data_IF_731293999030
#
_entry.id   IF_731293999030
#
_cell.length_a   1.000
_cell.length_b   1.000
_cell.length_c   1.000
_cell.angle_alpha   90.00
_cell.angle_beta   90.00
_cell.angle_gamma   90.00
#
_symmetry.space_group_name_H-M   'P 1'
#
loop_
_entity.id
_entity.type
_entity.pdbx_description
1 polymer ?
#
# COMPACT_ATOMS: atom_id res chain seq x y z
N UNK A 1 -21.70 2.90 22.59
CA UNK A 1 -20.78 3.06 22.23
C UNK A 1 -20.72 1.62 21.52
N UNK A 2 -21.05 1.78 19.87
CA UNK A 2 -20.50 0.43 19.07
C UNK A 2 -19.46 0.01 18.85
N UNK A 3 -18.65 -0.80 19.79
CA UNK A 3 -17.47 -1.23 19.24
C UNK A 3 -17.12 -1.69 17.88
N UNK A 4 -16.21 -1.02 16.99
CA UNK A 4 -15.99 -1.08 15.65
C UNK A 4 -15.99 -2.51 15.22
N UNK A 5 -16.18 -2.84 14.13
CA UNK A 5 -16.39 -4.49 13.45
C UNK A 5 -15.33 -5.11 13.98
N UNK A 6 -14.26 -4.12 13.40
CA UNK A 6 -12.97 -4.90 13.07
C UNK A 6 -12.28 -5.21 14.47
N UNK A 7 -12.54 -4.15 15.69
CA UNK A 7 -12.16 -4.62 17.15
C UNK A 7 -12.86 -6.06 17.46
N UNK A 8 -14.02 -6.34 17.58
CA UNK A 8 -14.27 -7.71 17.37
C UNK A 8 -13.53 -8.75 16.51
N UNK A 9 -13.45 -8.34 15.52
CA UNK A 9 -12.76 -9.29 14.68
C UNK A 9 -11.12 -9.88 15.34
N UNK A 10 -10.57 -8.98 15.46
CA UNK A 10 -9.23 -9.51 16.53
C UNK A 10 -9.67 -10.21 17.50
N UNK A 11 -10.31 -10.07 18.36
CA UNK A 11 -10.74 -10.71 19.66
C UNK A 11 -10.80 -12.32 19.25
N UNK A 12 -11.62 -12.52 17.78
CA UNK A 12 -11.86 -13.77 17.32
C UNK A 12 -10.90 -14.27 16.78
N UNK A 13 -9.65 -14.19 16.15
CA UNK A 13 -8.53 -14.41 15.96
C UNK A 13 -8.47 -14.54 14.09
N UNK A 14 -9.50 -14.05 13.67
CA UNK A 14 -9.59 -13.62 12.70
C UNK A 14 -8.48 -13.28 11.54
N UNK A 15 -8.07 -12.20 12.35
CA UNK A 15 -6.80 -12.05 11.57
C UNK A 15 -5.15 -11.87 12.44
N UNK A 16 -4.59 -13.25 12.11
CA UNK A 16 -3.59 -13.55 12.98
C UNK A 16 -2.55 -13.37 11.88
N UNK A 17 -1.53 -12.21 12.88
CA UNK A 17 -0.05 -12.49 12.46
C UNK A 17 0.48 -13.10 12.39
N UNK A 18 1.09 -13.41 11.37
CA UNK A 18 2.63 -14.73 10.65
C UNK A 18 3.37 -14.69 12.26
N UNK A 19 3.77 -16.25 12.66
CA UNK A 19 4.64 -16.01 13.63
C UNK A 19 5.81 -15.45 12.84
N UNK A 20 7.02 -14.32 13.82
CA UNK A 20 7.73 -13.98 13.31
C UNK A 20 9.01 -14.37 12.42
N UNK A 21 9.44 -15.82 13.03
CA UNK A 21 10.04 -16.40 11.60
C UNK A 21 9.50 -16.47 10.39
N UNK A 22 8.47 -17.01 10.12
CA UNK A 22 7.37 -17.12 9.34
C UNK A 22 7.62 -15.95 8.01
N UNK A 23 7.02 -14.74 8.78
CA UNK A 23 7.34 -13.47 7.97
C UNK A 23 8.29 -12.96 7.91
N UNK A 24 9.45 -13.14 7.64
CA UNK A 24 10.94 -13.05 8.19
C UNK A 24 11.38 -13.77 6.75
N UNK A 25 11.29 -15.47 6.88
CA UNK A 25 11.34 -16.42 5.70
C UNK A 25 10.57 -16.12 4.47
N UNK A 26 9.33 -15.47 4.16
CA UNK A 26 8.75 -14.66 3.49
C UNK A 26 9.18 -13.49 2.69
N UNK A 27 9.32 -12.47 3.25
CA UNK A 27 10.87 -11.21 3.24
C UNK A 27 11.82 -11.63 2.45
N UNK A 28 12.52 -12.75 2.89
CA UNK A 28 13.57 -13.09 2.68
C UNK A 28 13.89 -13.51 1.44
N UNK A 29 12.58 -14.70 0.99
CA UNK A 29 12.73 -14.98 -0.23
C UNK A 29 12.15 -14.08 -1.62
N UNK A 30 11.85 -12.91 -1.37
CA UNK A 30 11.11 -11.55 -2.02
C UNK A 30 12.36 -10.00 -2.00
N UNK A 31 12.90 -10.40 -1.62
CA UNK A 31 14.47 -9.37 -1.01
C UNK A 31 14.52 -9.00 -2.32
N UNK A 32 14.99 -9.21 -3.46
CA UNK A 32 15.53 -9.16 -4.63
C UNK A 32 14.27 -8.13 -5.20
N UNK A 33 13.61 -8.90 -5.65
CA UNK A 33 12.21 -7.89 -6.39
C UNK A 33 11.99 -6.97 -5.16
N UNK A 34 11.75 -6.79 -4.16
CA UNK A 34 11.63 -5.57 -3.67
C UNK A 34 12.62 -4.47 -3.21
N UNK A 35 13.99 -4.61 -2.97
CA UNK A 35 14.88 -4.15 -3.10
C UNK A 35 15.16 -2.99 -4.36
N UNK A 36 14.95 -4.04 -5.60
CA UNK A 36 14.70 -3.51 -7.01
C UNK A 36 13.75 -2.03 -6.83
N UNK A 37 12.17 -2.36 -6.32
CA UNK A 37 11.38 -1.83 -6.24
C UNK A 37 11.74 -0.58 -5.25
N UNK A 38 12.33 -0.40 -3.84
CA UNK A 38 12.49 0.60 -4.09
C UNK A 38 14.03 1.74 -4.38
N UNK A 39 15.01 0.89 -4.63
CA UNK A 39 16.16 1.57 -5.83
C UNK A 39 15.70 2.28 -7.18
N UNK A 40 14.54 1.77 -7.35
CA UNK A 40 13.80 2.89 -8.68
C UNK A 40 13.21 3.84 -8.23
N UNK A 41 12.31 3.69 -7.30
CA UNK A 41 11.57 4.64 -6.47
C UNK A 41 12.90 6.10 -6.53
N UNK A 42 13.66 5.78 -5.89
CA UNK A 42 14.57 6.73 -5.39
C UNK A 42 15.85 7.02 -6.60
N UNK A 43 15.81 6.02 -7.84
CA UNK A 43 16.43 6.38 -8.71
C UNK A 43 16.10 7.22 -10.16
N UNK A 44 14.41 6.85 -10.44
CA UNK A 44 13.57 7.60 -11.00
C UNK A 44 13.62 9.17 -11.62
N UNK A 45 14.29 9.17 -12.89
CA UNK A 45 14.66 10.41 -13.10
C UNK A 45 12.97 11.42 -12.91
N UNK A 46 12.92 12.56 -12.28
CA UNK A 46 12.17 13.32 -12.43
C UNK A 46 11.29 13.26 -13.71
N UNK A 47 10.20 13.65 -14.30
CA UNK A 47 9.20 13.52 -15.63
C UNK A 47 9.61 11.87 -16.10
N UNK A 48 10.24 11.35 -15.66
CA UNK A 48 10.67 10.29 -16.94
C UNK A 48 9.20 9.11 -16.95
N UNK A 49 9.10 8.51 -18.21
CA UNK A 49 7.93 7.58 -17.87
C UNK A 49 8.48 6.34 -17.29
N UNK A 50 7.37 6.00 -15.90
CA UNK A 50 7.62 4.75 -15.05
C UNK A 50 6.52 3.95 -15.11
N UNK A 51 5.77 3.85 -16.42
CA UNK A 51 4.53 3.29 -16.19
C UNK A 51 4.72 1.17 -15.47
N UNK A 52 5.91 0.79 -15.53
CA UNK A 52 6.08 -0.56 -15.01
C UNK A 52 6.16 -0.21 -13.29
N UNK A 53 6.96 0.64 -12.97
CA UNK A 53 7.31 1.15 -11.58
C UNK A 53 6.49 1.68 -11.21
N UNK A 54 5.43 2.35 -11.54
CA UNK A 54 3.84 2.66 -10.89
C UNK A 54 3.09 1.52 -11.00
N UNK A 55 3.08 0.75 -11.47
CA UNK A 55 1.74 -0.55 -11.61
C UNK A 55 2.80 -1.52 -10.43
N UNK A 56 3.95 -1.64 -10.31
CA UNK A 56 4.23 -2.17 -8.92
C UNK A 56 3.86 -1.77 -7.92
N UNK A 57 3.66 -0.30 -7.62
CA UNK A 57 3.70 0.52 -6.80
C UNK A 57 2.09 -0.04 -6.33
N UNK A 58 1.03 0.37 -7.26
CA UNK A 58 0.08 0.56 -7.41
C UNK A 58 -0.55 -1.19 -6.55
N UNK A 59 0.14 -2.32 -7.07
CA UNK A 59 0.00 -3.44 -6.42
C UNK A 59 0.55 -3.39 -5.02
N UNK A 60 2.06 -2.90 -4.54
CA UNK A 60 2.03 -3.19 -2.91
C UNK A 60 1.37 -2.61 -2.17
N UNK A 61 1.05 -0.76 -3.06
CA UNK A 61 0.88 -0.03 -2.05
C UNK A 61 -0.81 -0.21 -1.54
N UNK A 62 -1.44 -0.73 -2.52
CA UNK A 62 -2.93 -1.53 -2.72
C UNK A 62 -3.24 -2.67 -1.59
N UNK A 63 -2.19 -3.38 -1.54
CA UNK A 63 -2.50 -3.90 -0.60
C UNK A 63 -2.26 -3.80 0.58
N UNK A 64 -0.91 -2.63 1.09
CA UNK A 64 -0.49 -2.54 2.29
C UNK A 64 -1.68 -1.32 2.67
N UNK A 65 -2.20 -0.67 1.90
CA UNK A 65 -3.73 0.27 2.45
C UNK A 65 -4.78 -0.71 2.45
N UNK A 66 -5.33 -1.61 2.10
CA UNK A 66 -6.30 -2.18 2.35
C UNK A 66 -5.94 -3.17 3.85
N UNK A 67 -5.03 -3.57 4.16
CA UNK A 67 -4.33 -4.30 5.16
C UNK A 67 -3.90 -3.51 6.39
N UNK A 68 -3.93 -2.26 5.53
CA UNK A 68 -3.70 -1.26 7.12
C UNK A 68 -4.90 -0.79 7.70
N UNK A 69 -6.14 -0.75 6.65
CA UNK A 69 -7.26 -0.66 6.99
C UNK A 69 -8.08 -1.36 7.67
N UNK A 70 -7.63 -2.81 7.52
CA UNK A 70 -8.30 -3.67 7.88
C UNK A 70 -7.97 -4.10 9.85
N UNK A 71 -6.77 -3.32 9.73
CA UNK A 71 -5.99 -4.05 11.48
C UNK A 71 -5.85 -2.61 12.25
N UNK A 72 -6.02 -2.17 13.46
CA UNK A 72 -5.36 -1.43 14.20
C UNK A 72 -3.78 -1.20 13.82
N UNK A 73 -2.80 -0.84 13.12
CA UNK A 73 -0.73 -0.66 12.75
C UNK A 73 -0.67 -0.15 14.16
N UNK A 74 0.11 -0.17 14.73
CA UNK A 74 1.09 0.94 15.81
C UNK A 74 1.45 1.73 15.29
N UNK A 75 1.56 2.64 15.35
CA UNK A 75 1.40 4.05 14.03
C UNK A 75 0.38 3.76 13.06
N UNK A 76 -0.04 5.05 13.05
CA UNK A 76 -1.16 5.08 12.11
C UNK A 76 -0.83 5.56 10.41
N UNK A 77 -0.30 4.30 9.86
CA UNK A 77 0.33 4.14 8.76
C UNK A 77 -0.93 3.92 8.00
N UNK A 78 -2.05 3.76 8.17
CA UNK A 78 -3.19 4.23 7.18
C UNK A 78 -3.32 5.51 6.44
N UNK A 79 -3.22 6.59 6.94
CA UNK A 79 -3.13 7.70 5.98
C UNK A 79 -2.13 7.85 5.22
N UNK A 80 -0.86 7.04 5.60
CA UNK A 80 0.44 7.57 4.74
C UNK A 80 0.44 6.57 3.39
N UNK A 81 0.11 5.55 3.81
CA UNK A 81 -0.07 4.49 2.61
C UNK A 81 -1.17 4.79 1.64
N UNK A 82 -2.08 5.09 2.10
CA UNK A 82 -3.35 5.94 1.34
C UNK A 82 -2.94 7.08 0.22
N UNK A 83 -2.30 8.27 1.00
CA UNK A 83 -1.25 9.29 0.03
C UNK A 83 -0.77 8.76 -0.71
N UNK A 84 0.41 7.75 -0.54
CA UNK A 84 1.20 7.20 -1.16
C UNK A 84 0.61 6.33 -3.02
N UNK A 85 -0.72 5.47 -2.22
CA UNK A 85 -1.24 5.08 -3.25
C UNK A 85 -2.09 5.83 -4.60
N UNK A 86 -2.50 7.13 -3.35
CA UNK A 86 -3.17 8.14 -4.47
C UNK A 86 -2.24 8.75 -5.19
N UNK A 87 -1.05 9.08 -4.70
CA UNK A 87 0.22 9.99 -5.29
C UNK A 87 0.40 8.59 -7.15
N UNK A 88 0.32 7.67 -6.53
CA UNK A 88 0.95 6.72 -7.29
C UNK A 88 0.35 6.66 -8.58
N UNK A 89 -1.38 6.98 -8.02
CA UNK A 89 -2.62 6.96 -9.11
C UNK A 89 -2.96 8.15 -10.19
N UNK A 90 -2.62 9.23 -9.46
CA UNK A 90 -2.11 10.79 -9.79
C UNK A 90 -1.15 10.44 -10.74
N UNK A 91 -0.06 10.72 -10.50
CA UNK A 91 1.32 9.82 -12.10
C UNK A 91 0.78 9.00 -13.19
N UNK A 92 -0.30 8.56 -12.81
CA UNK A 92 -0.31 7.32 -13.93
C UNK A 92 -1.54 7.95 -14.74
N UNK A 93 -2.44 9.01 -14.03
CA UNK A 93 -3.46 9.78 -15.29
C UNK A 93 -2.89 10.50 -15.92
N UNK A 94 -1.61 11.22 -15.08
CA UNK A 94 -0.80 12.44 -15.60
C UNK A 94 0.34 11.90 -16.58
N UNK A 95 0.09 10.90 -17.15
CA UNK A 95 0.80 10.11 -18.68
C UNK A 95 2.25 9.73 -17.56
N UNK A 96 1.99 8.73 -16.60
CA UNK A 96 2.97 7.96 -16.06
C UNK A 96 3.99 8.74 -16.13
N UNK A 97 3.85 10.04 -15.52
CA UNK A 97 5.04 10.95 -15.16
C UNK A 97 5.50 10.80 -13.68
N UNK A 98 6.74 10.24 -13.67
CA UNK A 98 7.57 10.34 -12.38
C UNK A 98 7.71 11.14 -11.66
N UNK A 99 7.31 11.25 -10.33
CA UNK A 99 7.98 12.91 -9.69
C UNK A 99 8.76 12.18 -8.34
N UNK A 100 9.69 12.34 -8.86
CA UNK A 100 11.20 12.19 -7.59
C UNK A 100 11.06 12.87 -6.70
N UNK A 101 10.31 13.86 -6.62
CA UNK A 101 9.99 14.56 -5.03
C UNK A 101 9.87 13.05 -4.33
N UNK A 102 8.69 12.48 -4.85
CA UNK A 102 7.88 11.43 -3.92
C UNK A 102 9.21 10.09 -3.72
N UNK A 103 10.10 10.27 -4.65
CA UNK A 103 10.98 8.55 -4.22
C UNK A 103 11.19 7.84 -2.90
N UNK A 104 11.45 8.81 -2.00
CA UNK A 104 11.83 8.64 -0.73
C UNK A 104 10.49 8.01 -0.26
N UNK A 105 9.81 8.42 -0.13
CA UNK A 105 8.25 8.46 0.58
C UNK A 105 7.57 6.88 0.04
N UNK A 106 7.59 6.72 -1.38
CA UNK A 106 6.78 5.92 -1.94
C UNK A 106 7.74 4.63 -2.03
N UNK A 107 9.15 4.76 -1.76
CA UNK A 107 10.04 3.57 -1.07
C UNK A 107 9.60 2.84 0.05
N UNK A 108 9.81 4.41 1.06
CA UNK A 108 9.37 3.73 2.36
C UNK A 108 7.90 3.08 2.60
N UNK A 109 6.98 3.91 1.47
CA UNK A 109 5.50 3.28 1.70
C UNK A 109 5.31 1.24 1.28
N UNK A 110 6.40 1.29 0.10
CA UNK A 110 6.52 0.36 -0.37
C UNK A 110 7.00 -1.13 0.99
N UNK A 111 7.78 -0.48 1.65
CA UNK A 111 8.58 -1.08 2.64
C UNK A 111 7.11 -1.50 3.50
N UNK A 112 6.65 -0.68 4.26
CA UNK A 112 5.70 -0.59 5.27
C UNK A 112 4.87 -1.83 4.49
N UNK A 113 4.30 -2.13 3.27
CA UNK A 113 3.38 -2.65 2.77
C UNK A 113 3.78 -4.30 2.41
N UNK A 114 5.15 -4.27 2.29
CA UNK A 114 5.67 -5.65 1.97
C UNK A 114 5.38 -6.31 3.50
N UNK A 115 6.05 -5.27 4.82
CA UNK A 115 5.92 -6.02 6.03
C UNK A 115 4.31 -6.30 6.64
N UNK A 116 3.47 -5.83 6.10
CA UNK A 116 1.84 -5.44 6.40
C UNK A 116 1.80 -7.32 5.57
N UNK A 117 2.06 -6.92 4.42
CA UNK A 117 1.96 -8.14 3.54
C UNK A 117 2.53 -9.99 4.31
N UNK A 118 3.83 -9.41 4.56
CA UNK A 118 4.26 -10.47 5.23
C UNK A 118 4.06 -11.05 6.34
N UNK A 119 3.35 -10.38 7.03
CA UNK A 119 2.97 -9.92 8.31
C UNK A 119 1.25 -10.79 8.39
N UNK A 120 0.57 -10.46 7.60
CA UNK A 120 -0.62 -10.99 7.42
C UNK A 120 -1.30 -11.22 5.73
N UNK A 121 -0.74 -12.58 5.63
CA UNK A 121 -0.75 -13.43 4.40
C UNK A 121 -2.21 -13.77 4.00
N UNK A 122 -3.47 -14.00 5.06
CA UNK A 122 -4.52 -14.02 5.09
C UNK A 122 -5.41 -12.99 4.29
N UNK A 123 -5.13 -11.77 5.14
CA UNK A 123 -5.50 -10.76 4.55
C UNK A 123 -4.97 -10.34 2.96
N UNK A 124 -3.20 -10.26 2.96
CA UNK A 124 -2.96 -10.20 1.73
C UNK A 124 -3.62 -11.11 0.39
N UNK A 125 -3.61 -12.39 0.59
CA UNK A 125 -4.51 -13.25 -0.31
C UNK A 125 -5.93 -12.31 -0.41
N UNK A 126 -6.86 -11.97 0.48
CA UNK A 126 -8.18 -11.76 0.46
C UNK A 126 -7.95 -10.05 -0.72
N UNK A 127 -7.13 -9.73 -0.57
CA UNK A 127 -7.56 -8.08 -1.09
C UNK A 127 -6.37 -8.06 -2.39
N UNK A 128 -5.11 -9.44 -2.58
CA UNK A 128 -4.85 -9.19 -3.56
C UNK A 128 -5.41 -9.22 -5.23
N UNK A 129 -6.18 -9.64 -5.36
CA UNK A 129 -7.39 -9.23 -6.34
C UNK A 129 -7.56 -8.05 -6.95
N UNK A 130 -7.68 -6.91 -6.35
CA UNK A 130 -8.23 -5.86 -6.01
C UNK A 130 -6.87 -4.93 -6.24
N UNK A 131 -5.77 -5.05 -5.80
CA UNK A 131 -4.43 -4.61 -5.75
C UNK A 131 -3.86 -4.82 -7.03
N UNK A 132 -4.10 -6.39 -7.89
CA UNK A 132 -3.73 -6.81 -9.33
C UNK A 132 -4.60 -6.20 -10.19
N UNK A 133 -6.09 -5.78 -10.51
CA UNK A 133 -6.58 -5.33 -11.17
C UNK A 133 -6.33 -3.54 -11.08
N UNK A 134 -5.87 -3.17 -10.10
CA UNK A 134 -5.27 -1.45 -10.05
C UNK A 134 -4.30 -1.50 -10.74
N UNK A 135 -3.26 -2.58 -10.42
CA UNK A 135 -1.89 -2.54 -11.42
C UNK A 135 -1.99 -2.60 -12.78
N UNK A 136 -3.32 -3.82 -13.18
CA UNK A 136 -3.62 -3.57 -14.58
C UNK A 136 -3.79 -2.62 -15.15
N UNK A 137 -5.12 -1.89 -14.26
CA UNK A 137 -5.40 -0.67 -15.14
C UNK A 137 -4.64 0.11 -15.44
N UNK A 138 -3.30 0.60 -14.20
CA UNK A 138 -2.12 1.47 -14.26
C UNK A 138 -1.09 1.15 -15.07
N UNK A 139 -0.91 -0.32 -15.85
CA UNK A 139 0.35 -0.64 -16.80
C UNK A 139 -0.67 -0.25 -18.24
N UNK A 140 -1.87 -0.49 -18.03
CA UNK A 140 -2.51 -0.42 -19.54
C UNK A 140 -2.91 1.45 -19.78
N UNK A 141 -2.54 1.92 -19.06
CA UNK A 141 -3.00 3.34 -18.89
C UNK A 141 -4.42 3.94 -19.03
N UNK A 142 -5.21 2.91 -18.42
CA UNK A 142 -6.89 3.13 -18.28
C UNK A 142 -7.20 3.24 -17.25
N UNK A 143 -6.29 3.62 -16.03
CA UNK A 143 -6.72 4.16 -14.62
C UNK A 143 -7.42 5.38 -14.36
N UNK A 144 -8.48 5.48 -13.72
CA UNK A 144 -8.84 7.09 -13.05
C UNK A 144 -8.77 7.15 -11.99
N UNK A 145 -8.64 8.75 -12.08
CA UNK A 145 -8.38 9.71 -10.48
C UNK A 145 -9.76 9.10 -9.43
N UNK A 146 -10.63 8.95 -10.05
CA UNK A 146 -11.60 8.19 -8.67
C UNK A 146 -11.45 6.88 -8.46
N UNK A 147 -10.85 6.45 -8.79
CA UNK A 147 -10.43 4.61 -8.35
C UNK A 147 -10.06 4.79 -6.98
N UNK A 148 -9.50 5.79 -6.28
CA UNK A 148 -8.78 5.94 -5.17
C UNK A 148 -9.85 6.69 -4.14
N UNK A 149 -10.75 6.20 -3.24
CA UNK A 149 -11.70 6.86 -2.94
C UNK A 149 -10.75 7.99 -1.39
N UNK A 150 -11.27 9.29 -1.31
CA UNK A 150 -10.15 10.10 -0.33
C UNK A 150 -10.52 9.26 0.99
N UNK A 151 -9.33 9.28 1.84
CA UNK A 151 -9.44 8.97 3.42
C UNK A 151 -10.38 9.71 4.34
N UNK A 152 -11.55 9.50 4.82
CA UNK A 152 -12.57 9.82 5.39
C UNK A 152 -11.94 9.74 7.04
N UNK A 153 -10.90 11.10 7.57
CA UNK A 153 -10.86 11.18 8.61
C UNK A 153 -11.88 11.03 9.68
N UNK A 154 -12.02 10.31 10.83
CA UNK A 154 -13.16 10.66 11.57
C UNK A 154 -12.28 12.16 12.19
N UNK A 155 -13.57 12.83 12.13
CA UNK A 155 -12.98 14.47 12.67
C UNK A 155 -12.43 14.64 13.98
N UNK A 156 -11.62 15.47 14.05
CA UNK A 156 -10.89 15.78 15.07
C UNK A 156 -11.65 17.07 15.84
N UNK A 157 -12.67 16.80 16.75
CA UNK A 157 -13.61 18.09 17.36
C UNK A 157 -13.87 16.89 18.37
N UNK A 158 -13.20 17.24 19.61
CA UNK A 158 -13.88 18.08 20.77
C UNK A 158 -12.45 18.11 21.75
N UNK A 159 -12.37 18.79 22.49
CA UNK A 159 -11.13 19.52 23.10
C UNK A 159 -10.77 20.49 23.38
N UNK A 160 -11.18 21.62 22.77
CA UNK A 160 -10.84 22.92 23.40
C UNK A 160 -11.24 23.65 24.60
#
# INVERSE_FOLDING_TARGET
MKTPIHSRAMTRGLYRKAAPMMALMVRKNMEAEYTSVGLHCVQADHQSNQTELLARLAYLLGMGAEIARAIPVAGDNRPGLHQALATVVDMAVDGHRWDSSWGAQLSLAADISIDLFCSYSNLARRFEPGARLLSQHVMAGTVSDDVIRPVEFPNGNEGA
#
